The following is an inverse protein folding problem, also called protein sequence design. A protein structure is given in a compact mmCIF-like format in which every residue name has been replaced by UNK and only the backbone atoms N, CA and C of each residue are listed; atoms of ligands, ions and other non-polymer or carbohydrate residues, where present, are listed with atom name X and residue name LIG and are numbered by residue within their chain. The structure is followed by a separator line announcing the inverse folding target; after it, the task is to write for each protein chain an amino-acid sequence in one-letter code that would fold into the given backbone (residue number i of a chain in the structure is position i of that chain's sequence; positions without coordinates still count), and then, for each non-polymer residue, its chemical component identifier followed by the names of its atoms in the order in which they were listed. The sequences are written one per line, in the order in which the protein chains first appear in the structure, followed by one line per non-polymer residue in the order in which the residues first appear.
data_IF_456504717244
#
_entry.id   IF_456504717244
#
_cell.length_a   1.000
_cell.length_b   1.000
_cell.length_c   1.000
_cell.angle_alpha   90.00
_cell.angle_beta   90.00
_cell.angle_gamma   90.00
#
_symmetry.space_group_name_H-M   'P 1'
#
loop_
_entity.id
_entity.type
_entity.pdbx_description
1 polymer ?
#
# COMPACT_ATOMS: atom_id res chain seq x y z
N UNK A 1 -9.33 -8.23 -18.89
CA UNK A 1 -8.99 -7.25 -17.99
C UNK A 1 -7.30 -6.84 -18.89
N UNK A 2 -6.63 -7.40 -18.86
CA UNK A 2 -5.67 -7.17 -19.95
C UNK A 2 -5.91 -6.47 -20.72
N UNK A 3 -7.05 -7.17 -21.84
CA UNK A 3 -7.17 -6.12 -23.30
C UNK A 3 -7.95 -4.33 -23.24
N UNK A 4 -8.52 -4.76 -21.70
CA UNK A 4 -9.38 -3.10 -21.80
C UNK A 4 -8.12 -2.35 -20.85
N UNK A 5 -6.91 -2.88 -20.36
CA UNK A 5 -5.90 -1.48 -19.86
C UNK A 5 -5.08 -1.21 -21.23
N UNK A 6 -4.84 -2.00 -21.89
CA UNK A 6 -4.07 -2.03 -23.26
C UNK A 6 -4.91 -0.98 -24.07
N UNK A 7 -6.14 -0.63 -24.59
CA UNK A 7 -7.05 0.20 -24.89
C UNK A 7 -6.94 2.01 -24.32
N UNK A 8 -6.83 1.49 -22.43
CA UNK A 8 -6.80 2.71 -21.86
C UNK A 8 -5.28 3.06 -22.23
N UNK A 9 -5.01 2.78 -22.06
CA UNK A 9 -2.87 3.06 -22.36
C UNK A 9 -2.56 3.59 -24.02
N UNK A 10 -3.33 3.16 -24.71
CA UNK A 10 -3.41 3.53 -26.35
C UNK A 10 -3.98 4.97 -26.70
N UNK A 11 -4.97 4.60 -25.83
CA UNK A 11 -5.71 6.18 -25.86
C UNK A 11 -4.79 7.42 -25.27
N UNK A 12 -4.36 7.56 -24.00
CA UNK A 12 -3.12 8.19 -23.55
C UNK A 12 -2.23 8.77 -24.44
N UNK A 13 -1.53 7.78 -24.77
CA UNK A 13 -0.13 7.36 -25.94
C UNK A 13 -0.82 8.49 -27.18
N UNK A 14 -1.82 8.51 -27.40
CA UNK A 14 -2.30 9.58 -28.77
C UNK A 14 -2.23 10.52 -28.60
N UNK A 15 -3.04 11.45 -27.34
CA UNK A 15 -3.30 12.05 -26.43
C UNK A 15 -1.90 12.84 -26.09
N UNK A 16 -0.79 11.94 -25.96
CA UNK A 16 0.66 12.21 -25.48
C UNK A 16 1.33 12.40 -26.98
N UNK A 17 1.44 12.04 -27.67
CA UNK A 17 1.60 12.25 -29.28
C UNK A 17 1.19 13.66 -29.70
N UNK A 18 -0.29 13.94 -29.38
CA UNK A 18 -0.76 14.72 -29.98
C UNK A 18 -0.43 16.03 -29.50
N UNK A 19 0.01 15.72 -27.72
CA UNK A 19 0.52 16.94 -27.36
C UNK A 19 2.34 17.12 -27.30
N UNK A 20 2.52 16.12 -27.90
CA UNK A 20 4.17 16.34 -27.95
C UNK A 20 4.34 17.50 -29.72
N UNK A 21 3.23 16.85 -30.37
CA UNK A 21 3.66 17.34 -31.86
C UNK A 21 3.39 18.82 -31.68
N UNK A 22 2.02 19.56 -31.19
CA UNK A 22 1.67 20.48 -30.61
C UNK A 22 2.50 21.08 -30.22
N UNK A 23 3.11 20.69 -29.30
CA UNK A 23 4.39 21.63 -28.63
C UNK A 23 5.83 21.56 -29.28
N UNK A 24 6.43 20.96 -30.62
CA UNK A 24 7.40 20.61 -31.25
C UNK A 24 6.58 22.01 -32.32
N UNK A 25 5.69 21.76 -32.91
CA UNK A 25 5.43 22.46 -33.97
C UNK A 25 5.15 23.82 -33.26
N UNK A 26 4.32 24.52 -32.41
CA UNK A 26 4.67 25.51 -31.57
C UNK A 26 5.91 26.22 -31.67
N UNK A 27 7.07 25.58 -30.95
CA UNK A 27 8.45 25.95 -30.81
C UNK A 27 8.96 26.40 -31.94
N UNK A 28 9.13 25.31 -33.06
CA UNK A 28 9.29 25.26 -34.58
C UNK A 28 8.53 26.81 -35.29
N UNK A 29 7.57 27.33 -35.17
CA UNK A 29 6.65 28.14 -35.63
C UNK A 29 7.30 29.47 -34.83
N UNK A 30 7.48 29.32 -33.40
CA UNK A 30 8.14 30.26 -32.85
C UNK A 30 9.89 31.09 -33.27
N UNK A 31 10.27 29.77 -33.46
CA UNK A 31 12.20 30.04 -33.75
C UNK A 31 12.12 30.00 -35.44
N UNK A 32 10.89 30.37 -35.84
CA UNK A 32 11.15 30.40 -37.62
C UNK A 32 11.64 28.80 -38.17
N UNK A 33 11.76 28.02 -37.56
CA UNK A 33 12.35 26.61 -37.84
C UNK A 33 12.05 25.60 -38.68
N UNK A 34 11.90 25.63 -39.60
CA UNK A 34 11.03 24.75 -40.55
C UNK A 34 11.38 22.96 -40.27
N UNK A 35 10.82 22.35 -40.39
CA UNK A 35 10.83 20.37 -40.31
C UNK A 35 12.23 19.85 -41.06
N UNK A 36 12.26 20.37 -41.94
CA UNK A 36 13.42 19.71 -42.72
C UNK A 36 14.91 20.54 -42.07
N UNK A 37 15.16 21.68 -41.34
CA UNK A 37 16.06 21.97 -40.72
C UNK A 37 16.28 21.63 -39.47
N UNK A 38 15.25 21.48 -38.59
CA UNK A 38 14.82 20.28 -37.38
C UNK A 38 15.23 18.55 -37.40
N UNK A 39 15.10 18.31 -38.85
CA UNK A 39 15.33 17.12 -39.21
C UNK A 39 17.20 16.80 -39.46
N UNK A 40 17.37 17.70 -40.05
CA UNK A 40 19.18 17.48 -40.55
C UNK A 40 19.96 18.54 -39.15
N UNK A 41 19.22 19.07 -38.16
CA UNK A 41 20.39 19.79 -36.94
C UNK A 41 20.08 18.31 -36.27
N UNK A 42 18.85 17.48 -36.26
CA UNK A 42 19.27 16.17 -34.74
C UNK A 42 19.95 14.96 -35.77
N UNK A 43 19.87 15.29 -36.87
CA UNK A 43 20.72 14.02 -37.47
C UNK A 43 22.28 14.82 -37.49
N UNK A 44 22.98 15.58 -37.24
CA UNK A 44 23.95 16.39 -37.29
C UNK A 44 24.69 16.32 -35.93
N UNK A 45 23.53 16.46 -34.80
CA UNK A 45 23.87 16.07 -33.63
C UNK A 45 24.03 14.75 -33.17
N UNK A 46 25.53 14.50 -33.08
CA UNK A 46 25.60 12.58 -33.12
C UNK A 46 24.51 12.27 -31.64
N UNK A 47 23.95 12.07 -31.72
CA UNK A 47 22.81 10.97 -31.02
C UNK A 47 23.62 9.82 -29.83
N UNK A 48 24.75 9.90 -30.03
CA UNK A 48 25.57 8.74 -29.48
C UNK A 48 25.98 8.76 -27.97
N UNK A 49 25.79 10.02 -27.33
CA UNK A 49 25.87 10.48 -25.92
C UNK A 49 25.15 9.99 -25.10
N UNK A 50 25.31 9.34 -23.47
CA UNK A 50 24.09 9.14 -23.30
C UNK A 50 23.23 10.38 -22.73
N UNK A 51 23.60 11.34 -22.90
CA UNK A 51 22.84 12.58 -22.54
C UNK A 51 21.92 13.04 -23.78
N UNK A 52 22.38 12.89 -25.14
CA UNK A 52 21.30 12.97 -26.16
C UNK A 52 20.35 12.27 -26.36
N UNK A 53 20.44 10.63 -25.69
CA UNK A 53 19.53 9.78 -25.54
C UNK A 53 18.83 10.07 -24.74
N UNK A 54 18.73 10.62 -23.62
CA UNK A 54 17.74 11.03 -22.85
C UNK A 54 17.14 12.21 -22.89
N UNK A 55 17.51 13.38 -23.60
CA UNK A 55 17.02 14.14 -24.32
C UNK A 55 15.81 13.97 -25.06
N UNK A 56 16.18 12.99 -26.31
CA UNK A 56 15.48 12.49 -27.04
C UNK A 56 14.33 11.13 -27.03
N UNK A 57 14.41 11.05 -25.77
CA UNK A 57 13.52 9.23 -25.06
C UNK A 57 11.80 10.01 -25.32
N UNK A 58 11.70 11.94 -24.45
CA UNK A 58 10.32 11.73 -24.61
C UNK A 58 10.08 11.92 -26.27
N UNK A 59 10.76 12.41 -27.42
CA UNK A 59 10.21 12.52 -28.45
C UNK A 59 10.36 11.05 -29.48
N UNK A 60 10.98 10.21 -29.00
CA UNK A 60 10.76 9.06 -29.39
C UNK A 60 9.70 8.19 -28.49
N UNK A 61 9.61 8.25 -27.29
CA UNK A 61 7.92 7.88 -26.75
C UNK A 61 6.70 8.18 -27.32
N UNK A 62 6.83 9.18 -28.15
CA UNK A 62 5.57 9.92 -29.14
C UNK A 62 5.33 9.10 -30.18
N UNK A 63 6.19 8.25 -30.56
CA UNK A 63 6.56 7.15 -32.02
C UNK A 63 6.46 5.97 -31.76
N UNK A 64 7.09 5.62 -30.43
CA UNK A 64 7.29 4.25 -29.46
C UNK A 64 6.12 3.90 -28.77
N UNK A 65 5.17 3.08 -28.38
CA UNK A 65 4.28 2.76 -27.64
C UNK A 65 5.11 2.25 -26.36
N UNK A 66 5.98 1.22 -26.80
CA UNK A 66 6.60 0.58 -25.83
C UNK A 66 7.67 1.33 -24.88
N UNK A 67 8.32 2.38 -25.39
CA UNK A 67 8.79 3.38 -24.90
C UNK A 67 8.07 3.97 -24.47
N UNK A 68 6.99 4.95 -24.65
CA UNK A 68 6.01 5.32 -23.58
C UNK A 68 5.44 4.73 -22.67
N UNK A 69 5.54 3.50 -22.66
CA UNK A 69 4.97 2.64 -21.98
C UNK A 69 6.26 2.60 -20.20
N UNK A 70 7.04 1.97 -20.82
CA UNK A 70 8.35 2.35 -19.90
C UNK A 70 8.67 3.77 -19.59
N UNK A 71 8.42 4.42 -20.06
CA UNK A 71 8.45 6.04 -19.33
C UNK A 71 7.34 6.09 -18.35
N UNK A 72 6.02 5.72 -19.11
CA UNK A 72 5.24 6.11 -17.67
C UNK A 72 5.28 5.21 -16.82
N UNK A 73 5.97 4.53 -16.73
CA UNK A 73 6.00 3.14 -15.72
C UNK A 73 6.78 3.76 -14.67
N UNK A 74 8.46 3.96 -15.43
CA UNK A 74 8.90 4.95 -14.42
C UNK A 74 8.66 6.19 -13.95
N UNK A 75 7.72 6.79 -14.47
CA UNK A 75 7.64 7.90 -13.62
C UNK A 75 6.32 7.81 -12.65
N UNK A 76 5.57 6.47 -12.66
CA UNK A 76 4.53 5.81 -11.95
C UNK A 76 5.58 5.38 -10.69
N UNK A 77 6.68 4.78 -10.79
CA UNK A 77 7.27 4.30 -9.59
C UNK A 77 7.61 5.60 -8.90
N UNK A 78 8.27 6.83 -9.95
CA UNK A 78 9.26 7.96 -8.97
C UNK A 78 8.39 8.98 -8.12
N UNK A 79 6.91 8.62 -9.00
CA UNK A 79 5.83 9.54 -8.06
C UNK A 79 5.14 8.59 -6.98
N UNK A 80 5.76 7.32 -6.54
CA UNK A 80 5.46 6.81 -5.89
C UNK A 80 6.13 6.84 -4.87
N UNK A 81 7.31 6.66 -5.07
CA UNK A 81 8.90 6.65 -4.39
C UNK A 81 8.84 8.18 -3.45
N UNK A 82 8.05 9.51 -4.28
CA UNK A 82 8.08 10.60 -3.62
C UNK A 82 7.22 10.70 -2.80
N UNK A 83 5.91 10.04 -3.03
CA UNK A 83 4.70 10.23 -1.84
C UNK A 83 4.87 9.17 -0.71
N UNK A 84 5.94 8.14 -0.97
CA UNK A 84 6.16 7.30 -0.12
C UNK A 84 7.27 8.36 0.74
N UNK A 85 8.43 9.03 0.68
CA UNK A 85 9.28 10.12 1.26
C UNK A 85 8.45 10.85 1.59
N UNK A 86 7.29 11.38 1.57
CA UNK A 86 6.50 12.58 2.06
C UNK A 86 5.74 11.82 3.33
N UNK A 87 5.26 10.88 3.00
CA UNK A 87 4.37 10.09 4.38
C UNK A 87 5.36 9.81 4.94
N UNK A 88 6.57 9.03 4.76
CA UNK A 88 7.86 8.96 5.94
C UNK A 88 7.92 10.04 6.91
N UNK A 89 8.17 11.31 5.92
CA UNK A 89 8.28 12.73 6.34
C UNK A 89 7.32 13.45 7.40
N UNK A 90 6.36 13.18 6.93
CA UNK A 90 4.95 13.64 7.77
C UNK A 90 4.29 12.74 8.74
N UNK A 91 4.62 11.07 8.82
CA UNK A 91 3.85 10.48 9.65
C UNK A 91 4.92 9.34 10.35
N UNK A 92 6.10 9.20 10.31
CA UNK A 92 6.94 8.17 10.44
C UNK A 92 6.42 6.60 10.10
N UNK A 93 5.46 6.45 9.51
CA UNK A 93 5.02 4.90 8.90
C UNK A 93 4.61 4.99 7.39
N UNK A 94 4.77 3.99 6.69
CA UNK A 94 4.36 3.93 5.50
C UNK A 94 3.27 2.78 5.24
N UNK A 95 2.09 3.52 4.81
CA UNK A 95 0.80 2.10 4.69
C UNK A 95 1.35 0.81 3.81
N UNK A 96 1.01 -0.12 3.93
CA UNK A 96 1.46 -1.11 3.34
C UNK A 96 1.37 -1.40 1.60
N UNK A 97 0.27 -0.56 1.41
CA UNK A 97 -0.26 -0.98 -0.19
C UNK A 97 1.18 0.38 -0.98
N UNK A 98 1.97 0.86 -0.06
CA UNK A 98 3.26 1.34 -0.79
C UNK A 98 4.27 0.83 -0.42
N UNK A 99 4.02 -0.58 0.11
CA UNK A 99 5.15 -2.12 -0.01
C UNK A 99 5.47 -2.63 -0.93
N UNK A 100 6.30 -2.89 -1.48
CA UNK A 100 6.70 -3.71 -2.69
C UNK A 100 6.30 -4.77 -2.57
N UNK A 101 5.14 -5.15 -2.81
CA UNK A 101 4.18 -6.86 -2.97
C UNK A 101 4.66 -7.13 -3.79
N UNK A 102 5.06 -8.93 -3.32
CA UNK A 102 5.94 -9.79 -4.28
C UNK A 102 4.93 -10.24 -5.84
N UNK A 103 4.56 -9.70 -6.15
CA UNK A 103 3.44 -9.91 -7.37
C UNK A 103 4.00 -8.69 -8.44
N UNK A 104 4.71 -7.52 -8.65
CA UNK A 104 5.61 -7.00 -9.64
C UNK A 104 5.54 -7.82 -10.96
N UNK A 105 4.87 -7.84 -12.24
CA UNK A 105 5.37 -8.10 -13.47
C UNK A 105 6.55 -7.94 -13.54
N UNK A 106 7.62 -9.13 -14.01
CA UNK A 106 9.16 -9.13 -14.49
C UNK A 106 9.31 -7.97 -15.15
N UNK A 107 8.72 -6.98 -16.16
CA UNK A 107 9.27 -5.93 -16.40
C UNK A 107 8.77 -4.43 -15.72
N UNK A 108 8.42 -4.65 -14.94
CA UNK A 108 7.64 -3.19 -13.36
C UNK A 108 9.38 -3.26 -12.68
N UNK A 109 9.73 -5.11 -12.59
CA UNK A 109 10.22 -5.00 -11.17
C UNK A 109 12.16 -4.76 -11.65
N UNK A 110 12.05 -4.76 -13.05
CA UNK A 110 13.25 -4.50 -13.77
C UNK A 110 13.66 -3.13 -14.08
N UNK A 111 12.50 -2.15 -13.69
CA UNK A 111 12.41 -0.51 -14.41
C UNK A 111 12.67 -0.34 -12.61
N UNK A 112 11.64 -0.61 -11.73
CA UNK A 112 12.04 -0.53 -9.96
C UNK A 112 13.53 -0.54 -9.84
N UNK A 113 14.10 -1.54 -9.76
CA UNK A 113 15.62 -1.93 -9.65
C UNK A 113 16.21 -0.86 -10.47
N UNK A 114 15.84 -0.59 -11.33
CA UNK A 114 17.01 0.46 -12.27
C UNK A 114 16.74 2.10 -11.79
N UNK A 115 15.81 1.90 -11.24
CA UNK A 115 15.40 3.10 -10.41
C UNK A 115 15.86 3.49 -9.34
N UNK A 116 15.87 2.56 -8.36
CA UNK A 116 16.51 2.74 -7.07
C UNK A 116 18.05 2.68 -7.42
N UNK A 117 18.57 1.68 -8.81
CA UNK A 117 19.90 1.68 -9.02
C UNK A 117 20.63 3.07 -9.26
N UNK A 118 19.71 4.29 -10.19
CA UNK A 118 19.94 5.29 -10.42
C UNK A 118 20.15 6.63 -9.94
N UNK A 119 19.15 6.55 -8.77
CA UNK A 119 19.23 7.26 -7.82
C UNK A 119 20.55 6.95 -6.66
N UNK A 120 21.25 7.95 -7.11
CA UNK A 120 22.87 7.88 -6.50
C UNK A 120 22.52 8.27 -4.71
N UNK A 121 21.92 7.18 -3.99
CA UNK A 121 21.74 7.48 -2.59
C UNK A 121 23.31 7.32 -2.23
N UNK A 122 23.56 8.79 -1.13
CA UNK A 122 24.79 8.10 -0.54
C UNK A 122 24.83 7.53 0.67
N UNK A 123 26.36 6.94 1.09
CA UNK A 123 26.64 6.03 2.38
C UNK A 123 25.45 6.18 3.19
N UNK A 124 25.65 7.62 3.46
CA UNK A 124 24.61 7.60 4.37
C UNK A 124 23.19 7.80 4.27
N UNK A 125 22.52 7.81 3.22
CA UNK A 125 21.11 7.27 3.18
C UNK A 125 21.03 5.75 3.05
N UNK A 126 21.76 5.28 2.72
CA UNK A 126 21.99 3.98 2.52
C UNK A 126 21.98 3.30 4.18
N UNK A 127 22.34 3.62 4.89
CA UNK A 127 22.47 3.75 6.13
C UNK A 127 21.61 3.97 6.94
N UNK A 128 20.71 5.09 6.55
CA UNK A 128 19.11 5.65 7.13
C UNK A 128 18.57 4.66 6.87
N UNK A 129 18.26 4.33 5.29
CA UNK A 129 17.19 3.30 4.89
C UNK A 129 17.33 2.03 5.59
N UNK A 130 18.28 1.32 5.97
CA UNK A 130 18.87 0.37 6.45
C UNK A 130 18.43 0.47 8.08
N UNK A 131 18.75 1.42 8.81
CA UNK A 131 18.26 1.54 9.79
C UNK A 131 16.76 1.89 10.28
N UNK A 132 16.15 2.68 9.04
CA UNK A 132 14.94 2.35 9.50
C UNK A 132 13.86 1.53 8.91
N UNK A 133 14.45 0.15 7.73
CA UNK A 133 14.19 -0.41 7.70
C UNK A 133 13.94 -1.60 8.89
N UNK A 134 15.18 -2.03 9.14
CA UNK A 134 15.10 -2.44 10.59
C UNK A 134 14.31 -2.20 12.07
N UNK A 135 14.07 -1.08 12.03
CA UNK A 135 13.08 -0.48 13.40
C UNK A 135 12.15 -0.33 12.85
N UNK A 136 12.02 -0.27 11.48
CA UNK A 136 10.30 -0.68 11.26
C UNK A 136 9.80 -2.35 11.52
N UNK A 137 10.79 -3.23 11.27
CA UNK A 137 10.35 -4.49 11.38
C UNK A 137 10.38 -5.05 13.07
N UNK A 138 11.34 -4.03 13.96
CA UNK A 138 11.12 -4.46 15.29
C UNK A 138 10.30 -3.92 15.80
N UNK A 139 9.72 -2.66 15.14
CA UNK A 139 8.14 -1.73 15.81
C UNK A 139 7.15 -2.87 15.27
N UNK A 140 7.20 -3.31 14.03
CA UNK A 140 5.88 -4.05 13.77
C UNK A 140 5.60 -5.43 14.57
N UNK A 141 6.80 -6.30 14.75
CA UNK A 141 6.81 -7.55 14.96
C UNK A 141 6.35 -7.11 16.84
N UNK A 142 7.44 -5.80 17.66
CA UNK A 142 6.73 -5.68 18.78
C UNK A 142 5.09 -5.80 19.04
N UNK A 143 4.44 -5.19 17.96
CA UNK A 143 3.25 -4.81 17.96
C UNK A 143 1.77 -5.92 18.01
N UNK A 144 2.56 -6.92 17.02
CA UNK A 144 2.50 -8.05 16.85
C UNK A 144 2.36 -8.95 17.95
N UNK A 145 3.22 -9.11 18.71
CA UNK A 145 3.52 -9.84 20.03
C UNK A 145 2.45 -8.86 21.06
N UNK A 146 2.35 -7.37 21.12
CA UNK A 146 1.50 -6.94 21.67
C UNK A 146 0.22 -7.90 21.78
N UNK A 147 -0.54 -7.42 20.51
CA UNK A 147 -1.49 -7.73 20.34
C UNK A 147 -1.61 -9.55 20.33
N UNK A 148 -1.08 -10.48 20.75
CA UNK A 148 -0.74 -12.21 20.66
C UNK A 148 -1.31 -12.30 22.55
N UNK A 149 -0.52 -11.16 23.34
CA UNK A 149 -0.60 -10.82 24.32
C UNK A 149 -1.98 -10.70 25.19
N UNK A 150 -2.26 -9.56 24.40
CA UNK A 150 -3.68 -9.10 24.77
C UNK A 150 -4.66 -10.00 24.38
N UNK A 151 -4.82 -10.42 23.39
CA UNK A 151 -6.00 -11.47 22.87
C UNK A 151 -5.75 -13.02 23.67
N UNK A 152 -4.52 -13.22 24.80
CA UNK A 152 -4.43 -14.53 25.23
C UNK A 152 -4.83 -14.04 26.45
N UNK A 153 -4.51 -12.75 26.99
CA UNK A 153 -5.47 -12.51 28.01
C UNK A 153 -6.40 -12.32 28.57
N UNK A 154 -7.33 -11.48 27.47
CA UNK A 154 -8.74 -11.78 27.46
C UNK A 154 -9.63 -13.05 26.81
N UNK A 155 -8.70 -14.05 26.33
CA UNK A 155 -9.30 -15.40 26.40
C UNK A 155 -9.22 -16.13 27.95
N UNK A 156 -8.38 -16.01 28.56
CA UNK A 156 -8.14 -15.93 30.07
C UNK A 156 -8.91 -15.75 30.64
N UNK A 157 -9.88 -14.59 31.00
CA UNK A 157 -10.67 -13.72 30.95
C UNK A 157 -11.62 -14.35 31.26
N UNK A 158 -12.02 -14.97 29.97
CA UNK A 158 -13.54 -15.55 29.28
C UNK A 158 -13.63 -16.84 30.34
N UNK A 159 -12.85 -17.55 29.96
CA UNK A 159 -12.64 -18.63 30.77
C UNK A 159 -13.10 -18.54 32.18
N UNK A 160 -12.25 -17.79 33.29
CA UNK A 160 -12.64 -17.96 33.90
C UNK A 160 -13.90 -17.01 34.85
N UNK A 161 -14.44 -16.48 33.51
CA UNK A 161 -16.26 -15.53 33.84
C UNK A 161 -17.07 -16.48 33.73
N UNK A 162 -16.33 -17.84 32.70
CA UNK A 162 -17.37 -18.94 32.41
C UNK A 162 -17.68 -20.14 33.50
N UNK A 163 -16.39 -19.94 34.21
CA UNK A 163 -16.00 -20.83 35.03
C UNK A 163 -17.08 -20.27 36.77
N UNK A 164 -16.88 -19.13 36.59
CA UNK A 164 -17.26 -18.22 38.17
C UNK A 164 -19.24 -18.40 37.50
N UNK A 165 -19.25 -18.17 36.53
CA UNK A 165 -20.93 -18.08 35.98
C UNK A 165 -21.56 -19.14 36.01
N UNK A 166 -20.98 -20.58 35.90
CA UNK A 166 -21.06 -22.06 36.11
C UNK A 166 -21.34 -22.21 37.45
N UNK A 167 -20.45 -21.76 38.54
CA UNK A 167 -20.67 -21.80 39.65
C UNK A 167 -21.87 -21.39 40.55
N UNK A 168 -21.72 -19.56 39.67
CA UNK A 168 -23.34 -19.12 40.53
C UNK A 168 -24.53 -19.75 39.90
N UNK A 169 -24.52 -20.35 38.98
CA UNK A 169 -25.97 -21.07 38.36
C UNK A 169 -26.10 -22.22 39.53
N UNK A 170 -24.98 -22.83 39.42
CA UNK A 170 -25.53 -24.20 40.87
C UNK A 170 -25.65 -23.56 42.23
N UNK A 171 -25.07 -22.52 42.77
CA UNK A 171 -25.53 -21.75 44.16
C UNK A 171 -26.96 -22.06 44.03
N UNK A 172 -27.39 -20.53 42.77
CA UNK A 172 -28.55 -20.15 42.87
C UNK A 172 -29.92 -21.29 42.65
N UNK A 173 -29.60 -22.02 41.78
CA UNK A 173 -30.02 -23.43 42.00
C UNK A 173 -30.51 -24.19 43.15
N UNK A 174 -29.30 -24.74 44.48
CA UNK A 174 -29.29 -25.29 45.41
C UNK A 174 -30.18 -23.93 46.16
N UNK A 175 -30.01 -22.52 46.81
CA UNK A 175 -30.71 -22.02 47.22
C UNK A 175 -32.32 -21.84 46.63
N UNK A 176 -32.67 -21.92 45.35
CA UNK A 176 -34.07 -21.92 45.01
C UNK A 176 -34.50 -23.41 45.36
N UNK A 177 -33.50 -24.62 45.62
CA UNK A 177 -34.42 -25.94 45.72
C UNK A 177 -34.70 -25.84 47.16
N UNK A 178 -33.71 -25.25 48.17
CA UNK A 178 -33.99 -24.67 49.58
C UNK A 178 -35.12 -23.73 50.01
N UNK A 179 -35.22 -22.71 49.06
CA UNK A 179 -36.56 -21.82 49.57
C UNK A 179 -38.05 -22.41 49.12
N UNK A 180 -38.12 -23.36 48.08
CA UNK A 180 -39.23 -24.05 47.47
C UNK A 180 -39.62 -24.96 48.72
N UNK A 181 -38.71 -26.13 49.17
CA UNK A 181 -38.79 -27.06 50.22
C UNK A 181 -39.39 -26.03 51.50
N UNK A 182 -38.86 -24.84 52.28
CA UNK A 182 -39.45 -24.45 52.68
C UNK A 182 -40.81 -23.83 52.88
N UNK A 183 -40.62 -23.15 51.38
CA UNK A 183 -42.46 -22.70 50.75
C UNK A 183 -43.34 -24.40 51.21
N UNK A 184 -42.83 -25.50 50.65
CA UNK A 184 -43.65 -26.03 50.83
C UNK A 184 -43.79 -26.71 52.75
N UNK A 185 -42.76 -26.74 52.99
CA UNK A 185 -43.33 -26.80 54.65
C UNK A 185 -44.31 -25.97 55.55
N UNK A 186 -43.89 -24.59 55.13
CA UNK A 186 -45.14 -23.34 55.52
C UNK A 186 -46.25 -23.79 55.03
N UNK A 187 -46.69 -24.15 53.56
CA UNK A 187 -48.13 -24.20 52.71
C UNK A 187 -48.37 -25.87 53.68
N UNK A 188 -47.74 -26.83 53.85
CA UNK A 188 -48.18 -28.22 54.88
C UNK A 188 -48.54 -28.32 56.24
N UNK A 189 -47.83 -26.92 56.49
CA UNK A 189 -48.47 -26.38 58.42
C UNK A 189 -49.35 -24.89 58.72
N UNK A 190 -50.97 -25.84 57.73
CA UNK A 190 -51.81 -24.89 57.18
C UNK A 190 -52.39 -26.31 58.37
N UNK A 191 -52.99 -26.08 59.48
CA UNK A 191 -54.31 -27.48 60.44
C UNK A 191 -55.31 -26.77 59.68
N UNK A 192 -55.55 -27.56 58.96
CA UNK A 192 -57.14 -27.88 58.94
C UNK A 192 -57.94 -28.05 60.61
N UNK A 193 -58.63 -27.21 60.79
CA UNK A 193 -59.83 -27.36 61.86
C UNK A 193 -59.46 -26.79 63.53
N UNK A 194 -60.17 -26.33 63.66
CA UNK A 194 -60.75 -26.11 64.76
C UNK A 194 -62.31 -25.63 64.00
N UNK A 195 -63.55 -25.61 64.44
CA UNK A 195 -65.10 -25.35 64.46
C UNK A 195 -65.45 -23.83 64.10
#
# INVERSE_FOLDING_TARGET
ADLEEDESHHKIHEEYKTLVDFMLGSYMEDMGINPEQFEEACGKAAINTPFHQTLFEQVWAADDFEIFKRMMIQKNIELQLQALEILQQRYGIIPESFTPCDGLPQGEQEILEQVISTTDMTKEEQHVLEEIKKKSLEDHQALQEGLDAETRDLERALVESKEEKERLEQERDREKQMLEEALKLSLSDTPGEVT
#
